data_IF_668663678995
#
_entry.id   IF_668663678995
#
_cell.length_a   1.000
_cell.length_b   1.000
_cell.length_c   1.000
_cell.angle_alpha   90.00
_cell.angle_beta   90.00
_cell.angle_gamma   90.00
#
_symmetry.space_group_name_H-M   'P 1'
#
loop_
_entity.id
_entity.type
_entity.pdbx_description
1 polymer ?
#
# COMPACT_ATOMS: atom_id res chain seq x y z
N UNK A 1 -17.89 5.63 8.17
CA UNK A 1 -17.18 6.25 7.34
C UNK A 1 -15.72 6.45 8.50
N UNK A 2 -14.91 6.17 7.51
CA UNK A 2 -13.20 6.35 8.03
C UNK A 2 -12.50 6.98 7.41
N UNK A 3 -11.67 7.62 7.86
CA UNK A 3 -10.95 8.73 6.94
C UNK A 3 -9.75 8.14 6.84
N UNK A 4 -9.27 7.62 5.66
CA UNK A 4 -8.06 7.48 4.73
C UNK A 4 -6.93 8.46 4.50
N UNK A 5 -5.36 7.41 4.78
CA UNK A 5 -4.49 8.84 4.19
C UNK A 5 -3.81 7.94 3.29
N UNK A 6 -3.74 8.32 2.14
CA UNK A 6 -2.77 7.89 0.84
C UNK A 6 -1.29 7.57 1.23
N UNK A 7 -1.29 6.40 1.56
CA UNK A 7 0.19 5.69 1.57
C UNK A 7 1.13 5.16 0.37
N UNK A 8 0.56 4.80 -0.33
CA UNK A 8 1.44 4.27 -1.57
C UNK A 8 0.29 4.33 -2.79
N UNK A 9 0.61 4.92 -3.92
CA UNK A 9 0.42 4.30 -5.40
C UNK A 9 1.02 3.52 -6.26
N UNK A 10 0.27 2.20 -6.34
CA UNK A 10 0.65 1.31 -6.76
C UNK A 10 0.62 1.53 -8.60
N UNK A 11 -0.03 1.86 -8.72
CA UNK A 11 -0.46 1.71 -10.50
C UNK A 11 -1.20 3.19 -10.90
N UNK A 12 -0.77 3.98 -11.69
CA UNK A 12 -1.14 5.31 -12.27
C UNK A 12 -1.25 5.27 -13.06
N UNK A 13 -2.10 5.66 -14.32
CA UNK A 13 -2.62 6.30 -15.34
C UNK A 13 -2.34 7.71 -15.50
N UNK A 14 -4.01 8.13 -15.82
CA UNK A 14 -4.23 9.66 -15.92
C UNK A 14 -4.72 10.01 -14.02
N UNK A 15 -5.16 8.97 -13.32
CA UNK A 15 -5.42 8.66 -12.13
C UNK A 15 -5.37 7.57 -11.61
N UNK A 16 -4.62 7.49 -9.96
CA UNK A 16 -4.39 6.73 -9.36
C UNK A 16 -5.68 5.28 -9.65
N UNK A 17 -4.72 4.43 -9.92
CA UNK A 17 -6.17 2.78 -10.32
C UNK A 17 -5.73 2.45 -9.30
N UNK A 18 -4.56 2.06 -8.59
CA UNK A 18 -4.29 0.98 -7.88
C UNK A 18 -3.56 1.96 -6.50
N UNK A 19 -4.03 1.83 -5.42
CA UNK A 19 -3.08 2.81 -4.06
C UNK A 19 -3.75 1.91 -2.83
N UNK A 20 -2.46 1.99 -2.04
CA UNK A 20 -3.03 1.56 -0.44
C UNK A 20 -2.85 3.13 0.55
N UNK A 21 -4.13 2.04 0.98
CA UNK A 21 -4.28 3.48 2.20
C UNK A 21 -4.10 3.28 3.86
N UNK A 22 -4.09 3.90 4.68
CA UNK A 22 -4.28 3.48 5.85
C UNK A 22 -5.25 4.34 6.75
N UNK A 23 -5.87 4.01 7.80
CA UNK A 23 -6.33 5.20 8.79
C UNK A 23 -5.76 5.43 9.95
N UNK A 24 -6.18 5.93 10.79
CA UNK A 24 -6.10 6.31 12.12
C UNK A 24 -5.71 5.55 13.11
N UNK A 25 -5.85 4.00 12.93
CA UNK A 25 -5.39 2.72 13.39
C UNK A 25 -4.86 2.10 13.14
N UNK A 26 -3.97 2.92 11.80
CA UNK A 26 -2.90 1.65 11.13
C UNK A 26 -3.59 0.32 10.44
N UNK A 27 -5.25 0.56 10.22
CA UNK A 27 -5.25 -0.45 9.57
C UNK A 27 -5.09 -0.53 8.23
N UNK A 28 -4.81 -1.19 7.09
CA UNK A 28 -4.19 -1.19 5.98
C UNK A 28 -5.37 -1.78 5.00
N UNK A 29 -5.29 -0.72 3.83
CA UNK A 29 -6.44 -0.91 2.74
C UNK A 29 -5.56 -0.96 1.45
N UNK A 30 -6.46 -1.92 0.67
CA UNK A 30 -5.77 -2.00 -1.09
C UNK A 30 -6.88 -1.02 -1.52
N UNK A 31 -6.95 -0.39 -2.29
CA UNK A 31 -7.55 0.50 -2.83
C UNK A 31 -7.71 0.52 -4.59
N UNK A 32 -9.07 0.07 -5.43
CA UNK A 32 -8.98 -0.16 -6.78
C UNK A 32 -9.95 0.36 -7.52
N UNK A 33 -9.71 1.20 -8.47
CA UNK A 33 -10.47 2.01 -8.99
C UNK A 33 -11.68 1.27 -9.89
N UNK A 34 -13.32 1.48 -10.29
CA UNK A 34 -14.41 0.69 -10.60
C UNK A 34 -14.69 2.17 -11.42
N UNK A 35 -15.37 3.02 -10.31
CA UNK A 35 -16.03 3.73 -11.53
C UNK A 35 -15.09 5.43 -11.51
N UNK A 36 -15.65 6.41 -12.81
CA UNK A 36 -15.12 7.55 -12.46
C UNK A 36 -16.57 8.13 -13.34
N UNK A 37 -16.92 9.01 -12.63
CA UNK A 37 -18.07 9.82 -12.71
C UNK A 37 -17.84 11.25 -12.74
N UNK A 38 -18.09 11.92 -13.34
CA UNK A 38 -18.30 13.38 -13.39
C UNK A 38 -18.24 14.12 -12.26
N UNK A 39 -18.79 13.28 -10.95
CA UNK A 39 -18.87 13.64 -9.43
C UNK A 39 -17.40 13.29 -9.04
N UNK A 40 -16.67 12.24 -9.59
CA UNK A 40 -15.41 12.34 -8.57
C UNK A 40 -15.15 10.50 -9.33
N UNK A 41 -13.98 10.46 -8.22
CA UNK A 41 -13.34 8.84 -8.38
C UNK A 41 -14.02 7.66 -7.51
N UNK A 42 -14.66 6.89 -7.95
CA UNK A 42 -14.98 5.76 -6.64
C UNK A 42 -14.25 4.78 -7.08
N UNK A 43 -13.79 4.29 -5.20
CA UNK A 43 -12.54 2.86 -5.62
C UNK A 43 -13.25 2.11 -4.59
N UNK A 44 -13.16 0.75 -4.97
CA UNK A 44 -13.53 -0.29 -3.93
C UNK A 44 -12.46 -0.51 -2.94
N UNK A 45 -12.49 -0.35 -2.00
CA UNK A 45 -11.43 -0.41 -0.73
C UNK A 45 -11.46 -2.00 -0.06
N UNK A 46 -10.40 -2.81 0.00
CA UNK A 46 -10.64 -4.34 1.05
C UNK A 46 -8.94 -3.64 2.00
N UNK A 47 -9.65 -4.25 3.14
CA UNK A 47 -8.76 -4.42 4.59
C UNK A 47 -7.89 -5.59 4.10
N UNK A 48 -6.74 -4.82 4.24
CA UNK A 48 -5.92 -5.98 4.00
C UNK A 48 -4.75 -6.49 5.61
N UNK A 49 -4.07 -7.35 5.81
CA UNK A 49 -3.25 -7.30 6.28
C UNK A 49 -1.56 -7.11 6.08
N UNK A 50 -0.76 -6.60 6.36
CA UNK A 50 0.70 -6.45 6.25
C UNK A 50 1.31 -7.40 5.76
N UNK A 51 1.31 -8.33 6.00
CA UNK A 51 1.83 -9.60 5.24
C UNK A 51 0.94 -9.96 3.92
N UNK A 52 -0.35 -9.83 3.75
CA UNK A 52 -0.85 -10.21 2.53
C UNK A 52 -1.00 -8.67 1.65
N UNK A 53 -0.84 -7.57 1.72
CA UNK A 53 -0.70 -6.75 1.16
C UNK A 53 0.94 -6.54 0.67
N UNK A 54 1.84 -7.35 1.40
CA UNK A 54 3.43 -7.59 0.92
C UNK A 54 3.22 -8.76 -0.23
N UNK A 55 2.58 -9.91 0.11
CA UNK A 55 2.60 -10.77 -0.85
C UNK A 55 1.84 -10.16 -2.23
N UNK A 56 0.91 -9.37 -2.39
CA UNK A 56 0.13 -8.68 -3.76
C UNK A 56 1.41 -8.09 -4.60
N UNK A 57 1.91 -7.01 -3.57
CA UNK A 57 3.25 -6.21 -3.99
C UNK A 57 4.37 -7.07 -4.42
N UNK A 58 4.83 -8.17 -3.87
CA UNK A 58 5.31 -8.97 -4.23
C UNK A 58 5.00 -10.03 -5.26
N UNK A 59 3.86 -9.48 -6.13
CA UNK A 59 3.59 -10.70 -7.51
C UNK A 59 3.13 -11.99 -7.09
N UNK A 60 2.54 -12.36 -5.52
CA UNK A 60 2.36 -13.61 -5.10
C UNK A 60 0.79 -13.63 -5.02
N UNK A 61 0.39 -12.34 -5.13
CA UNK A 61 -1.09 -12.87 -4.69
C UNK A 61 -2.01 -12.19 -6.04
N UNK A 62 -2.97 -11.94 -6.70
CA UNK A 62 -4.09 -11.51 -7.03
C UNK A 62 -4.95 -10.83 -6.53
N UNK A 63 -4.63 -9.45 -6.99
CA UNK A 63 -6.01 -8.33 -6.80
C UNK A 63 -7.08 -8.80 -6.42
N UNK A 64 -7.55 -9.45 -7.46
CA UNK A 64 -9.10 -10.04 -7.30
C UNK A 64 -9.27 -11.04 -5.98
N UNK A 65 -8.38 -12.45 -5.93
CA UNK A 65 -8.20 -12.99 -5.23
C UNK A 65 -8.24 -12.03 -3.34
N UNK A 66 -7.64 -10.68 -3.11
CA UNK A 66 -8.06 -9.88 -2.39
C UNK A 66 -9.10 -9.29 -1.93
N UNK A 67 -9.59 -9.54 -3.05
CA UNK A 67 -11.18 -8.63 -2.67
C UNK A 67 -12.67 -10.01 -2.33
N UNK A 68 -12.24 -11.09 -3.27
CA UNK A 68 -12.86 -12.21 -3.13
C UNK A 68 -13.34 -13.00 -1.75
N UNK A 69 -11.71 -13.55 -1.36
CA UNK A 69 -11.31 -13.97 0.10
C UNK A 69 -10.73 -13.01 0.92
N UNK A 70 -11.85 -11.79 1.51
CA UNK A 70 -11.15 -10.67 2.30
C UNK A 70 -10.84 -11.86 4.00
N UNK A 71 -9.55 -11.42 4.36
CA UNK A 71 -9.10 -11.97 5.88
C UNK A 71 -9.94 -11.78 6.93
N UNK A 72 -10.88 -10.96 6.64
CA UNK A 72 -12.04 -10.71 7.54
C UNK A 72 -13.55 -10.31 7.17
N UNK A 73 -15.11 -10.70 7.90
CA UNK A 73 -15.71 -10.41 7.42
C UNK A 73 -16.17 -9.17 7.01
N UNK A 74 -16.98 -8.42 6.35
CA UNK A 74 -17.07 -7.22 6.04
C UNK A 74 -15.76 -5.95 5.96
N UNK A 75 -14.80 -6.58 4.95
CA UNK A 75 -13.56 -6.33 5.11
C UNK A 75 -14.04 -5.41 3.82
N UNK A 76 -14.56 -5.20 2.94
CA UNK A 76 -14.84 -4.26 1.77
C UNK A 76 -15.79 -2.84 2.13
N UNK A 77 -15.23 -1.87 1.62
CA UNK A 77 -15.58 -0.59 1.61
C UNK A 77 -15.78 0.11 0.47
N UNK A 78 -16.46 1.06 0.02
CA UNK A 78 -16.89 2.12 -0.68
C UNK A 78 -15.70 3.53 -0.25
N UNK A 79 -14.68 3.86 -1.39
CA UNK A 79 -13.96 4.91 -0.43
C UNK A 79 -13.75 5.74 -1.74
N UNK A 80 -13.93 7.05 -1.55
CA UNK A 80 -14.61 8.14 -2.28
C UNK A 80 -13.34 9.15 -2.04
N UNK A 81 -13.21 10.08 -3.11
CA UNK A 81 -12.60 11.21 -2.96
C UNK A 81 -12.80 12.86 -3.00
N UNK A 82 -13.15 13.09 -1.93
CA UNK A 82 -13.98 14.46 -1.54
C UNK A 82 -12.84 15.53 -0.91
N UNK A 83 -12.60 16.35 -1.87
CA UNK A 83 -12.08 17.25 -1.75
C UNK A 83 -10.27 17.60 -1.02
N UNK A 84 -9.77 16.45 -1.63
CA UNK A 84 -8.29 15.94 -1.24
C UNK A 84 -8.50 14.70 -0.17
N UNK A 85 -9.49 14.90 0.19
CA UNK A 85 -9.66 13.71 1.50
C UNK A 85 -10.05 12.39 0.75
N UNK A 86 -9.41 11.13 1.55
CA UNK A 86 -10.17 9.77 1.26
C UNK A 86 -10.82 9.13 2.40
N UNK A 87 -11.76 9.17 2.19
CA UNK A 87 -13.34 8.85 2.94
C UNK A 87 -13.69 7.17 2.53
N UNK A 88 -13.43 6.35 3.45
CA UNK A 88 -14.08 4.92 3.19
C UNK A 88 -15.10 4.77 3.77
N UNK A 89 -16.01 4.37 3.08
CA UNK A 89 -17.96 3.69 3.79
C UNK A 89 -18.15 2.18 3.59
N UNK A 90 -18.29 1.48 4.60
CA UNK A 90 -18.77 0.06 4.71
C UNK A 90 -19.54 -0.21 3.43
N UNK A 91 -19.67 -1.28 3.11
CA UNK A 91 -20.87 -1.61 1.87
C UNK A 91 -21.80 -1.95 2.35
N UNK A 92 -23.21 -1.27 2.51
CA UNK A 92 -24.37 -1.27 3.25
C UNK A 92 -25.02 -2.72 2.87
N UNK A 93 -24.95 -3.30 1.93
CA UNK A 93 -25.13 -4.80 1.71
C UNK A 93 -24.26 -6.00 1.48
N UNK A 94 -23.92 -7.18 1.23
CA UNK A 94 -23.34 -7.93 0.27
C UNK A 94 -24.17 -8.17 -1.23
N UNK A 95 -24.86 -7.48 -1.48
CA UNK A 95 -25.79 -7.47 -2.64
C UNK A 95 -25.25 -6.09 -3.51
N UNK A 96 -25.14 -4.95 -2.46
CA UNK A 96 -24.27 -3.93 -2.80
C UNK A 96 -22.93 -3.84 -3.80
N UNK A 97 -22.11 -5.17 -3.89
CA UNK A 97 -20.96 -5.48 -4.28
C UNK A 97 -21.17 -6.38 -5.59
N UNK A 98 -21.32 -5.43 -6.84
CA UNK A 98 -21.60 -6.19 -8.00
C UNK A 98 -19.91 -6.95 -8.57
N UNK A 99 -20.56 -7.90 -9.42
CA UNK A 99 -18.95 -8.47 -10.35
C UNK A 99 -18.16 -7.01 -11.41
N UNK A 100 -19.28 -6.34 -11.59
CA UNK A 100 -18.60 -5.49 -12.23
C UNK A 100 -18.11 -4.21 -11.66
N UNK A 101 -17.95 -4.49 -10.41
CA UNK A 101 -16.81 -3.78 -9.53
C UNK A 101 -15.59 -4.37 -8.64
N UNK A 102 -15.34 -5.70 -9.09
CA UNK A 102 -14.16 -6.37 -8.56
C UNK A 102 -13.60 -6.59 -10.09
N UNK A 103 -12.06 -6.01 -9.48
CA UNK A 103 -11.25 -5.81 -10.50
C UNK A 103 -10.97 -7.57 -11.12
N UNK A 104 -10.41 -7.36 -11.99
CA UNK A 104 -10.35 -8.40 -13.56
C UNK A 104 -9.55 -9.63 -13.28
N UNK A 105 -10.04 -11.28 -13.09
CA UNK A 105 -8.88 -12.07 -12.59
C UNK A 105 -7.75 -12.30 -13.29
N UNK A 106 -6.30 -12.62 -12.76
CA UNK A 106 -4.97 -12.61 -13.55
C UNK A 106 -4.11 -11.41 -13.44
N UNK A 107 -4.85 -10.48 -12.31
CA UNK A 107 -4.05 -9.13 -12.44
C UNK A 107 -2.73 -8.99 -10.97
N UNK A 108 -1.52 -9.25 -11.42
CA UNK A 108 -0.05 -9.78 -10.49
C UNK A 108 0.56 -8.49 -10.61
N UNK A 109 0.32 -7.72 -9.39
CA UNK A 109 1.40 -6.85 -9.01
C UNK A 109 3.37 -7.18 -10.04
N UNK A 110 3.53 -6.05 -11.03
CA UNK A 110 4.51 -6.70 -11.40
C UNK A 110 5.16 -5.06 -10.79
N UNK A 111 6.35 -5.52 -10.45
CA UNK A 111 7.13 -4.48 -9.28
C UNK A 111 8.36 -4.25 -10.40
N UNK A 112 8.54 -5.14 -11.53
CA UNK A 112 9.38 -4.86 -12.71
C UNK A 112 9.66 -3.50 -13.34
N UNK A 113 7.91 -3.06 -13.97
CA UNK A 113 8.25 -2.33 -14.90
C UNK A 113 8.42 -0.91 -14.35
N UNK A 114 8.57 -0.76 -12.62
CA UNK A 114 9.44 0.30 -11.98
C UNK A 114 10.79 -0.10 -12.29
N UNK A 115 11.54 -0.92 -12.73
CA UNK A 115 12.81 -1.42 -13.08
C UNK A 115 13.14 -0.55 -14.03
N UNK A 116 12.29 -0.25 -15.29
CA UNK A 116 12.84 0.17 -16.44
C UNK A 116 13.12 1.53 -16.33
N UNK A 117 14.58 1.72 -16.13
CA UNK A 117 15.60 2.58 -15.39
C UNK A 117 15.00 3.94 -14.93
N UNK A 118 13.68 3.93 -14.28
CA UNK A 118 13.25 4.93 -13.31
C UNK A 118 12.49 4.19 -12.53
N UNK A 119 13.21 3.16 -11.59
CA UNK A 119 13.01 3.25 -10.01
C UNK A 119 12.37 4.19 -8.96
N UNK A 120 11.32 4.22 -8.68
CA UNK A 120 10.78 5.05 -7.61
C UNK A 120 11.90 4.75 -6.74
N UNK A 121 12.47 5.82 -6.33
CA UNK A 121 14.12 6.08 -5.81
C UNK A 121 13.60 4.82 -4.27
N UNK A 122 14.47 3.47 -4.51
CA UNK A 122 14.53 3.31 -3.10
C UNK A 122 15.77 4.46 -2.95
N UNK A 123 15.40 5.45 -2.24
CA UNK A 123 16.46 6.21 -1.89
C UNK A 123 17.11 5.74 -0.49
N UNK A 124 18.25 5.12 -1.12
CA UNK A 124 18.99 4.36 -0.34
C UNK A 124 19.79 5.16 -0.11
N UNK A 125 19.65 5.90 0.88
CA UNK A 125 20.40 7.35 2.02
C UNK A 125 21.75 6.60 2.24
N UNK A 126 22.44 7.19 1.49
CA UNK A 126 23.91 6.46 1.77
C UNK A 126 24.05 7.78 3.08
N UNK A 127 24.03 7.95 4.05
CA UNK A 127 24.13 8.65 5.41
C UNK A 127 25.50 8.43 5.58
N UNK A 128 26.70 9.64 4.81
CA UNK A 128 27.91 9.74 5.26
C UNK A 128 28.02 9.82 6.78
N UNK A 129 28.53 9.01 7.69
CA UNK A 129 28.26 9.47 9.17
C UNK A 129 29.50 9.85 9.84
N UNK A 130 29.87 11.58 9.27
CA UNK A 130 31.11 12.07 9.42
C UNK A 130 31.93 11.24 10.85
N UNK A 131 32.78 10.31 10.78
CA UNK A 131 33.80 10.13 11.76
C UNK A 131 33.98 10.74 13.48
N UNK A 132 33.64 11.69 13.22
CA UNK A 132 33.65 12.61 14.63
C UNK A 132 32.55 12.21 15.74
N UNK A 133 31.54 11.75 15.03
CA UNK A 133 30.47 11.54 16.24
C UNK A 133 29.68 10.07 16.05
N UNK A 134 30.95 9.28 17.39
CA UNK A 134 30.60 8.05 17.31
C UNK A 134 28.96 7.87 17.65
N UNK A 135 27.81 7.84 17.36
CA UNK A 135 27.06 7.68 17.88
C UNK A 135 26.20 6.54 16.97
N UNK A 136 26.60 5.22 18.06
CA UNK A 136 26.24 3.87 17.35
C UNK A 136 24.69 3.55 16.98
N UNK A 137 24.66 2.97 15.83
CA UNK A 137 23.49 2.99 15.06
C UNK A 137 22.19 2.68 15.81
N UNK A 138 22.85 1.55 16.77
CA UNK A 138 21.63 1.32 17.80
C UNK A 138 20.59 2.48 18.30
N UNK A 139 21.18 3.70 18.57
CA UNK A 139 20.63 4.43 19.55
C UNK A 139 19.94 5.78 18.92
N UNK A 140 20.20 6.02 17.00
CA UNK A 140 19.39 6.11 16.34
C UNK A 140 17.98 5.50 16.17
N UNK A 141 18.25 4.02 15.65
CA UNK A 141 16.98 3.15 15.99
C UNK A 141 16.30 3.41 17.16
N UNK A 142 16.48 3.58 18.27
CA UNK A 142 15.80 3.67 19.66
C UNK A 142 14.97 4.89 19.89
N UNK A 143 15.70 5.75 18.81
CA UNK A 143 14.96 7.28 19.06
C UNK A 143 13.79 7.39 17.83
N UNK A 144 13.86 6.64 16.77
CA UNK A 144 13.15 6.49 15.83
C UNK A 144 11.83 5.99 16.33
N UNK A 145 12.16 4.75 17.16
CA UNK A 145 11.01 3.30 17.32
C UNK A 145 10.89 2.32 16.89
N UNK A 146 12.48 2.25 15.82
CA UNK A 146 12.40 1.11 15.12
C UNK A 146 12.43 -0.36 15.43
N UNK A 147 12.01 -1.58 15.14
CA UNK A 147 12.66 -2.52 15.42
C UNK A 147 13.90 -3.08 14.55
N UNK A 148 15.29 -3.76 15.51
CA UNK A 148 16.48 -3.88 14.69
C UNK A 148 16.20 -5.05 13.59
N UNK A 149 14.62 -6.06 13.51
CA UNK A 149 14.18 -7.15 13.08
C UNK A 149 13.75 -6.90 11.79
N UNK A 150 13.56 -5.44 11.69
CA UNK A 150 12.91 -4.96 9.94
C UNK A 150 14.31 -4.51 9.07
N UNK A 151 15.57 -4.19 9.88
CA UNK A 151 16.80 -3.85 9.26
C UNK A 151 17.59 -5.07 8.68
N UNK A 152 17.07 -6.37 8.89
CA UNK A 152 18.04 -7.50 8.78
C UNK A 152 17.48 -8.03 7.13
N UNK A 153 16.45 -7.44 6.81
CA UNK A 153 15.76 -7.59 5.24
C UNK A 153 15.74 -6.65 4.41
N UNK A 154 16.32 -5.24 4.59
CA UNK A 154 16.77 -4.04 4.11
C UNK A 154 17.88 -4.22 3.72
N UNK A 155 19.04 -4.43 4.74
CA UNK A 155 20.47 -4.38 4.43
C UNK A 155 20.85 -5.78 3.77
N UNK A 156 20.94 -5.69 2.68
CA UNK A 156 21.56 -7.09 1.94
C UNK A 156 22.83 -6.32 1.70
N UNK A 157 23.74 -7.02 2.39
CA UNK A 157 25.45 -7.45 2.16
C UNK A 157 25.84 -5.77 2.26
N UNK A 158 26.18 -5.60 3.38
CA UNK A 158 27.34 -4.28 3.60
C UNK A 158 28.61 -5.09 3.30
N UNK A 159 29.10 -4.98 1.79
CA UNK A 159 30.43 -5.63 1.88
C UNK A 159 31.53 -4.43 3.00
N UNK A 160 32.07 -5.13 3.69
CA UNK A 160 33.53 -3.72 4.02
C UNK A 160 34.20 -4.31 3.34
N UNK A 161 35.57 -3.13 2.73
CA UNK A 161 36.19 -2.94 1.80
C UNK A 161 37.22 -2.08 3.64
#
# INVERSE_FOLDING_TARGET
MRRLTLTNTLEFYDVPQIFTATDATGTHYLCTLFEQDGDGYRYLGVQISEPRLMAFIGGQLDLREAYIHPEVDNALYLVVVHQNSLEATDLLQPSDLKEEMLPQAGYFYDASDLADGTAPATDTYQLEVPAHDRITFSTLISRMGWSASALRKTIGKVAVL
#
